data_IF_109086730685
#
_entry.id   IF_109086730685
#
_cell.length_a   1.000
_cell.length_b   1.000
_cell.length_c   1.000
_cell.angle_alpha   90.00
_cell.angle_beta   90.00
_cell.angle_gamma   90.00
#
_symmetry.space_group_name_H-M   'P 1'
#
loop_
_entity.id
_entity.type
_entity.pdbx_description
1 polymer ?
#
# COMPACT_ATOMS: atom_id res chain seq x y z
N UNK A 1 28.66 -43.73 -31.33
CA UNK A 1 27.68 -43.37 -30.08
C UNK A 1 27.58 -42.09 -30.28
N UNK A 2 26.38 -41.76 -31.22
CA UNK A 2 25.89 -40.87 -31.29
C UNK A 2 25.20 -40.16 -29.96
N UNK A 3 25.81 -38.77 -29.59
CA UNK A 3 24.72 -38.63 -28.25
C UNK A 3 23.99 -37.77 -29.00
N UNK A 4 22.59 -38.26 -29.06
CA UNK A 4 21.44 -37.15 -29.38
C UNK A 4 21.30 -35.85 -28.85
N UNK A 5 21.37 -34.71 -30.01
CA UNK A 5 21.18 -33.45 -30.39
C UNK A 5 20.01 -34.08 -30.23
N UNK A 6 18.61 -33.98 -29.61
CA UNK A 6 17.60 -33.84 -29.04
C UNK A 6 17.42 -32.56 -28.44
N UNK A 7 16.75 -31.75 -29.16
CA UNK A 7 15.74 -31.08 -28.96
C UNK A 7 15.85 -30.15 -27.77
N UNK A 8 16.97 -29.44 -26.95
CA UNK A 8 16.51 -27.94 -26.33
C UNK A 8 16.06 -27.08 -26.94
N UNK A 9 15.64 -26.87 -28.37
CA UNK A 9 14.42 -25.57 -28.67
C UNK A 9 12.81 -25.99 -28.03
N UNK A 10 12.43 -27.14 -27.64
CA UNK A 10 11.40 -27.23 -27.71
C UNK A 10 10.63 -27.05 -26.04
N UNK A 11 11.90 -27.18 -24.84
CA UNK A 11 11.65 -27.16 -23.57
C UNK A 11 11.60 -25.59 -23.55
N UNK A 12 11.74 -24.71 -24.05
CA UNK A 12 11.70 -23.18 -23.65
C UNK A 12 11.35 -21.70 -24.02
N UNK A 13 10.15 -22.05 -24.70
CA UNK A 13 9.70 -21.54 -25.65
C UNK A 13 9.18 -19.92 -24.58
N UNK A 14 9.29 -19.80 -23.50
CA UNK A 14 8.98 -18.65 -22.22
C UNK A 14 10.40 -18.13 -21.50
N UNK A 15 11.62 -18.50 -22.00
CA UNK A 15 12.35 -17.85 -21.71
C UNK A 15 13.34 -17.30 -22.52
N UNK A 16 13.64 -16.03 -22.41
CA UNK A 16 14.43 -15.10 -23.35
C UNK A 16 15.78 -15.08 -22.72
N UNK A 17 16.79 -15.14 -23.75
CA UNK A 17 18.11 -15.09 -23.42
C UNK A 17 18.91 -13.93 -24.14
N UNK A 18 20.12 -13.32 -23.49
CA UNK A 18 20.87 -12.39 -23.87
C UNK A 18 21.82 -12.37 -23.41
N UNK A 19 23.14 -12.49 -24.33
CA UNK A 19 24.37 -12.17 -23.85
C UNK A 19 24.69 -10.63 -23.99
N UNK A 20 25.22 -10.34 -22.97
CA UNK A 20 26.00 -9.07 -22.62
C UNK A 20 27.39 -9.32 -22.38
N UNK A 21 27.98 -8.90 -23.10
CA UNK A 21 29.65 -9.05 -22.73
C UNK A 21 30.34 -10.39 -21.99
N UNK A 22 30.25 -10.35 -20.62
CA UNK A 22 30.39 -11.12 -19.74
C UNK A 22 29.96 -12.28 -19.36
N UNK A 23 28.13 -11.69 -19.71
CA UNK A 23 27.14 -12.34 -19.21
C UNK A 23 26.01 -13.06 -19.63
N UNK A 24 25.47 -14.04 -19.51
CA UNK A 24 25.10 -14.55 -20.49
C UNK A 24 23.34 -15.46 -19.25
N UNK A 25 22.52 -14.29 -19.73
CA UNK A 25 21.00 -14.09 -19.03
C UNK A 25 20.20 -15.06 -19.75
N UNK A 26 19.68 -15.82 -18.94
CA UNK A 26 18.62 -16.32 -19.45
C UNK A 26 17.55 -15.58 -18.34
N UNK A 27 16.47 -15.30 -19.17
CA UNK A 27 14.83 -14.35 -18.38
C UNK A 27 13.92 -15.43 -18.34
N UNK A 28 13.25 -15.84 -17.22
CA UNK A 28 12.03 -16.48 -17.09
C UNK A 28 11.09 -15.37 -16.77
N UNK A 29 10.16 -15.63 -17.56
CA UNK A 29 8.76 -14.24 -17.30
C UNK A 29 7.71 -15.68 -16.41
N UNK A 30 7.26 -15.44 -15.83
CA UNK A 30 6.55 -16.28 -14.52
C UNK A 30 4.98 -15.15 -14.59
N UNK A 31 3.95 -16.11 -14.30
CA UNK A 31 2.85 -15.80 -13.81
C UNK A 31 2.79 -16.16 -12.09
N UNK A 32 2.74 -15.31 -11.70
CA UNK A 32 2.81 -15.77 -10.40
C UNK A 32 1.95 -16.37 -9.53
N UNK A 33 1.14 -17.04 -10.38
CA UNK A 33 0.53 -18.18 -9.79
C UNK A 33 0.19 -19.32 -10.32
N UNK A 34 1.03 -19.94 -11.12
CA UNK A 34 0.97 -21.13 -11.83
C UNK A 34 2.33 -22.01 -11.61
N UNK A 35 1.40 -23.01 -10.99
CA UNK A 35 2.51 -24.09 -10.74
C UNK A 35 3.38 -24.48 -11.89
N UNK A 36 2.89 -24.48 -13.12
CA UNK A 36 4.19 -24.33 -14.13
C UNK A 36 5.11 -23.77 -13.95
N UNK A 37 4.62 -22.81 -13.79
CA UNK A 37 6.54 -21.30 -13.66
C UNK A 37 6.88 -22.01 -13.02
N UNK A 38 6.73 -22.50 -11.28
CA UNK A 38 7.78 -23.23 -10.43
C UNK A 38 8.11 -24.91 -11.08
N UNK A 39 7.74 -25.74 -11.60
CA UNK A 39 8.18 -26.62 -12.73
C UNK A 39 9.61 -26.35 -13.31
N UNK A 40 8.52 -25.22 -14.90
CA UNK A 40 9.74 -24.93 -15.57
C UNK A 40 10.78 -23.97 -14.52
N UNK A 41 10.58 -23.35 -13.55
CA UNK A 41 12.04 -22.58 -12.64
C UNK A 41 13.28 -23.72 -11.96
N UNK A 42 12.12 -25.01 -11.83
CA UNK A 42 13.11 -26.04 -11.15
C UNK A 42 13.89 -26.63 -12.01
N UNK A 43 13.31 -26.92 -13.34
CA UNK A 43 13.76 -27.89 -14.39
C UNK A 43 14.75 -26.89 -15.12
N UNK A 44 14.82 -25.39 -15.34
CA UNK A 44 15.49 -24.70 -15.93
C UNK A 44 16.93 -24.16 -14.71
N UNK A 45 16.96 -24.24 -13.58
CA UNK A 45 17.60 -24.50 -12.64
C UNK A 45 18.85 -25.50 -12.86
N UNK A 46 18.41 -27.27 -12.59
CA UNK A 46 18.71 -28.25 -12.81
C UNK A 46 19.82 -28.19 -14.27
N UNK A 47 19.28 -27.91 -15.10
CA UNK A 47 19.85 -28.00 -16.26
C UNK A 47 20.52 -27.10 -16.94
N UNK A 48 20.31 -25.56 -16.39
CA UNK A 48 21.28 -24.38 -16.44
C UNK A 48 22.56 -24.65 -15.81
N UNK A 49 22.39 -25.06 -14.17
CA UNK A 49 23.40 -24.54 -13.54
C UNK A 49 24.17 -23.51 -13.32
N UNK A 50 23.29 -21.98 -13.24
CA UNK A 50 23.35 -20.88 -13.10
C UNK A 50 24.70 -20.95 -12.49
N UNK A 51 25.36 -19.80 -12.57
CA UNK A 51 26.75 -19.12 -11.50
C UNK A 51 25.63 -17.98 -10.46
N UNK A 52 24.26 -17.46 -10.64
CA UNK A 52 23.64 -16.69 -10.22
C UNK A 52 21.97 -17.04 -10.70
N UNK A 53 21.12 -16.63 -9.30
CA UNK A 53 20.17 -16.79 -9.18
C UNK A 53 19.23 -15.27 -9.19
N UNK A 54 18.86 -14.47 -10.00
CA UNK A 54 18.20 -13.27 -9.86
C UNK A 54 16.79 -13.49 -9.65
N UNK A 55 15.98 -13.08 -8.59
CA UNK A 55 14.21 -13.48 -8.15
C UNK A 55 13.95 -11.87 -7.84
N UNK A 56 13.21 -11.61 -8.65
CA UNK A 56 12.51 -10.25 -8.47
C UNK A 56 11.45 -9.84 -6.97
N UNK A 57 12.24 -10.11 -6.24
CA UNK A 57 12.07 -10.02 -4.74
C UNK A 57 12.92 -9.03 -4.12
N UNK A 58 12.24 -8.20 -3.08
CA UNK A 58 12.97 -7.37 -2.18
C UNK A 58 13.46 -8.10 -0.82
N UNK A 59 14.12 -7.66 0.22
CA UNK A 59 14.86 -8.17 1.29
C UNK A 59 13.30 -8.63 1.94
N UNK A 60 12.79 -7.67 2.53
CA UNK A 60 11.52 -7.98 2.99
C UNK A 60 10.83 -9.17 2.73
N UNK A 61 10.48 -9.11 1.33
CA UNK A 61 9.54 -10.48 0.86
C UNK A 61 10.41 -11.87 1.16
N UNK A 62 11.67 -12.08 0.67
CA UNK A 62 12.52 -13.22 0.88
C UNK A 62 12.28 -13.90 1.96
N UNK A 63 12.53 -12.44 3.05
CA UNK A 63 12.07 -13.38 4.56
C UNK A 63 11.35 -13.35 5.10
N UNK A 64 9.98 -13.25 4.26
CA UNK A 64 8.28 -13.80 4.37
C UNK A 64 8.31 -14.87 3.36
N UNK A 65 8.82 -15.21 2.63
CA UNK A 65 8.56 -16.55 1.80
C UNK A 65 9.03 -17.66 2.65
N UNK A 66 10.03 -17.52 3.22
CA UNK A 66 10.87 -18.51 4.33
C UNK A 66 10.11 -18.37 5.33
N UNK A 67 9.04 -18.24 5.23
CA UNK A 67 8.19 -18.38 6.61
C UNK A 67 8.99 -18.49 7.82
N UNK A 68 10.09 -17.40 8.50
CA UNK A 68 10.94 -16.94 9.81
C UNK A 68 9.79 -17.53 10.73
N UNK A 69 10.54 -17.69 11.77
CA UNK A 69 9.56 -17.03 13.03
C UNK A 69 9.28 -15.64 13.27
N UNK A 70 10.08 -14.83 12.07
CA UNK A 70 9.83 -13.74 12.12
C UNK A 70 8.30 -13.07 11.63
N UNK A 71 7.71 -13.76 10.73
CA UNK A 71 6.54 -13.77 10.23
C UNK A 71 5.11 -13.65 11.70
N UNK A 72 5.52 -14.55 12.72
CA UNK A 72 4.60 -14.75 13.27
C UNK A 72 5.17 -13.50 14.56
N UNK A 73 6.07 -13.40 14.44
CA UNK A 73 6.31 -12.22 15.51
C UNK A 73 5.53 -10.79 15.25
N UNK A 74 6.03 -10.24 13.78
CA UNK A 74 5.16 -9.68 13.10
C UNK A 74 3.56 -9.52 13.23
N UNK A 75 2.94 -10.60 12.74
CA UNK A 75 1.63 -10.71 12.89
C UNK A 75 1.42 -10.25 14.25
N UNK A 76 1.97 -10.64 15.73
CA UNK A 76 1.70 -9.80 17.00
C UNK A 76 2.43 -8.80 17.20
N UNK A 77 3.18 -8.21 16.24
CA UNK A 77 3.61 -6.29 16.60
C UNK A 77 2.77 -5.87 16.82
N UNK A 78 2.98 -4.67 17.72
CA UNK A 78 1.65 -3.51 17.99
C UNK A 78 1.97 -2.33 16.91
N UNK A 79 0.42 -1.99 16.28
CA UNK A 79 0.82 -1.29 15.06
C UNK A 79 0.88 0.03 15.71
N UNK A 80 0.84 0.41 16.79
CA UNK A 80 1.32 1.49 17.34
C UNK A 80 2.71 1.97 17.61
N UNK A 81 3.83 0.69 17.85
CA UNK A 81 4.79 0.32 17.53
C UNK A 81 5.30 0.35 16.06
N UNK A 82 4.56 -0.06 15.09
CA UNK A 82 4.76 -0.02 13.59
C UNK A 82 5.15 1.52 12.91
N UNK A 83 4.36 2.16 13.36
CA UNK A 83 3.76 3.60 13.02
C UNK A 83 5.00 4.57 13.35
N UNK A 84 5.31 4.57 14.85
CA UNK A 84 6.03 4.85 15.34
C UNK A 84 7.27 5.13 14.82
N UNK A 85 7.97 3.88 14.58
CA UNK A 85 9.16 3.93 13.48
C UNK A 85 9.19 3.88 12.31
N UNK A 86 7.91 4.57 11.90
CA UNK A 86 7.82 5.20 9.90
C UNK A 86 7.80 4.06 9.69
N UNK A 87 7.04 2.83 9.60
CA UNK A 87 6.91 1.59 8.92
C UNK A 87 5.63 1.46 8.54
N UNK A 88 4.86 2.36 9.09
CA UNK A 88 2.96 2.63 8.69
C UNK A 88 2.62 2.35 7.28
N UNK A 89 3.80 2.65 6.25
CA UNK A 89 3.48 2.54 4.74
C UNK A 89 3.73 0.50 4.05
N UNK A 90 5.21 0.17 4.91
CA UNK A 90 5.13 -1.00 5.22
C UNK A 90 4.41 -2.47 5.41
N UNK A 91 3.99 -1.72 6.59
CA UNK A 91 2.69 -2.48 7.10
C UNK A 91 1.16 -2.64 6.33
N UNK A 92 0.98 -1.08 5.22
CA UNK A 92 -0.02 -1.41 4.71
C UNK A 92 -0.02 -2.04 3.20
N UNK A 93 1.50 -2.00 2.48
CA UNK A 93 1.86 -2.99 1.46
C UNK A 93 1.52 -4.21 2.32
N UNK A 94 2.28 -4.73 3.44
CA UNK A 94 2.17 -6.07 3.86
C UNK A 94 0.23 -6.88 3.94
N UNK A 95 0.33 -5.92 4.55
CA UNK A 95 -1.70 -6.25 4.35
C UNK A 95 -2.25 -6.75 3.38
N UNK A 96 -2.08 -5.64 1.97
CA UNK A 96 -2.47 -5.57 1.07
C UNK A 96 -2.46 -7.14 0.30
N UNK A 97 -0.63 -6.97 0.46
CA UNK A 97 -0.19 -8.32 -0.25
C UNK A 97 -0.66 -9.77 0.14
N UNK A 98 -1.08 -9.90 2.03
CA UNK A 98 -1.28 -11.11 2.50
C UNK A 98 -2.73 -11.17 2.09
N UNK A 99 -3.62 -10.25 1.84
CA UNK A 99 -4.96 -10.62 1.38
C UNK A 99 -5.34 -10.67 -0.02
N UNK A 100 -4.59 -10.80 -0.94
CA UNK A 100 -4.16 -10.43 -2.22
C UNK A 100 -3.59 -12.30 -2.15
N UNK A 101 -2.77 -12.83 -1.27
CA UNK A 101 -2.12 -14.03 -1.17
C UNK A 101 -3.29 -15.14 -0.90
N UNK A 102 -3.72 -14.38 0.50
CA UNK A 102 -5.23 -15.06 1.03
C UNK A 102 -6.22 -15.52 0.08
N UNK A 103 -6.77 -14.71 -1.07
CA UNK A 103 -7.93 -14.63 -1.88
C UNK A 103 -7.06 -15.38 -3.52
N UNK A 104 -6.14 -15.93 -3.68
CA UNK A 104 -5.88 -16.41 -4.66
C UNK A 104 -5.41 -17.83 -3.99
N UNK A 105 -4.79 -18.00 -2.89
CA UNK A 105 -5.04 -19.37 -1.94
C UNK A 105 -6.41 -20.06 -1.86
N UNK A 106 -6.74 -19.14 -2.11
CA UNK A 106 -8.51 -19.79 -1.66
C UNK A 106 -9.33 -20.34 -3.22
N UNK A 107 -8.99 -19.18 -4.30
CA UNK A 107 -9.37 -19.52 -5.51
C UNK A 107 -9.12 -20.83 -6.28
N UNK A 108 -7.52 -20.05 -6.65
CA UNK A 108 -6.98 -21.23 -7.10
C UNK A 108 -6.04 -22.89 -6.79
N UNK A 109 -5.96 -22.67 -4.97
CA UNK A 109 -5.31 -23.64 -4.16
C UNK A 109 -4.15 -24.10 -4.55
N UNK A 110 -3.26 -22.58 -5.00
CA UNK A 110 -1.65 -22.48 -5.10
C UNK A 110 -1.42 -20.84 -4.19
N UNK A 111 -0.07 -21.18 -3.81
CA UNK A 111 0.45 -20.00 -2.84
C UNK A 111 1.08 -19.33 -4.36
N UNK A 112 0.78 -18.05 -3.83
CA UNK A 112 1.51 -17.02 -5.15
C UNK A 112 2.68 -16.85 -4.55
N UNK A 113 3.79 -16.40 -5.69
CA UNK A 113 5.47 -16.64 -5.52
C UNK A 113 5.78 -18.02 -4.88
N UNK A 114 5.09 -18.92 -5.59
CA UNK A 114 5.72 -20.40 -5.85
C UNK A 114 7.00 -20.94 -6.43
N UNK A 115 6.75 -19.58 -7.73
CA UNK A 115 7.76 -20.15 -8.32
C UNK A 115 9.06 -19.80 -8.02
N UNK A 116 9.31 -18.21 -6.89
CA UNK A 116 10.36 -17.28 -6.75
C UNK A 116 10.38 -18.36 -5.34
N UNK A 117 9.53 -19.22 -4.39
CA UNK A 117 10.24 -19.88 -3.51
C UNK A 117 11.01 -21.04 -3.99
N UNK A 118 10.47 -21.62 -4.91
CA UNK A 118 11.14 -22.75 -5.43
C UNK A 118 12.85 -22.52 -6.31
N UNK A 119 13.00 -21.22 -6.96
CA UNK A 119 13.94 -20.52 -6.93
C UNK A 119 15.08 -20.41 -5.86
N UNK A 120 14.93 -19.86 -4.97
CA UNK A 120 14.65 -19.58 -3.46
C UNK A 120 15.74 -20.88 -3.12
N UNK A 121 14.79 -22.24 -2.73
CA UNK A 121 15.16 -23.31 -2.41
C UNK A 121 15.82 -24.06 -3.24
N UNK A 122 16.04 -24.20 -4.30
CA UNK A 122 16.91 -24.89 -5.70
C UNK A 122 18.35 -24.22 -5.43
N UNK A 123 18.49 -22.72 -5.43
CA UNK A 123 19.36 -21.99 -5.26
C UNK A 123 20.01 -22.37 -3.78
N UNK A 124 19.89 -23.09 -2.61
CA UNK A 124 19.95 -22.82 -1.55
C UNK A 124 20.53 -24.62 -1.49
N UNK A 125 19.93 -25.50 -2.27
CA UNK A 125 20.13 -26.87 -2.28
C UNK A 125 21.38 -26.84 -3.03
N UNK A 126 21.81 -26.10 -4.42
CA UNK A 126 22.68 -26.29 -5.38
C UNK A 126 24.20 -25.35 -4.64
N UNK A 127 23.89 -24.56 -3.60
CA UNK A 127 24.32 -23.37 -3.55
C UNK A 127 24.91 -22.38 -4.43
N UNK A 128 23.88 -21.76 -4.96
CA UNK A 128 23.82 -20.96 -5.83
C UNK A 128 23.46 -19.64 -5.09
N UNK A 129 24.25 -18.27 -5.71
CA UNK A 129 24.01 -17.39 -4.92
C UNK A 129 22.99 -16.55 -5.69
N UNK A 130 22.38 -16.07 -4.71
CA UNK A 130 20.72 -15.11 -4.78
C UNK A 130 21.47 -13.63 -4.97
N UNK A 131 20.56 -13.10 -5.94
CA UNK A 131 20.27 -11.76 -6.26
C UNK A 131 18.78 -11.41 -6.22
N UNK A 132 18.58 -10.46 -5.29
CA UNK A 132 17.56 -9.51 -4.84
C UNK A 132 17.05 -8.41 -5.86
N UNK A 133 16.91 -8.72 -7.29
CA UNK A 133 16.78 -7.83 -8.19
C UNK A 133 15.26 -6.58 -7.90
N UNK A 134 14.07 -6.92 -6.86
CA UNK A 134 13.18 -5.76 -6.74
C UNK A 134 13.80 -4.26 -5.53
N UNK A 135 12.74 -3.67 -6.02
CA UNK A 135 12.70 -2.23 -5.39
C UNK A 135 12.08 -2.56 -4.09
N UNK A 136 12.60 -2.08 -3.04
CA UNK A 136 11.70 -2.17 -1.71
C UNK A 136 10.34 -1.67 -2.41
N UNK A 137 9.29 -2.16 -1.84
CA UNK A 137 7.82 -1.92 -2.32
C UNK A 137 7.37 -0.51 -1.89
N UNK A 138 7.91 -0.13 -0.88
CA UNK A 138 7.52 0.82 0.31
C UNK A 138 7.98 1.88 -0.22
N UNK A 139 9.04 2.14 -1.25
CA UNK A 139 9.55 3.08 -1.96
C UNK A 139 9.09 3.01 -3.23
N UNK A 140 8.99 2.17 -3.76
CA UNK A 140 7.70 1.76 -5.25
C UNK A 140 6.60 2.58 -5.15
N UNK A 141 5.68 2.18 -4.15
CA UNK A 141 4.40 3.05 -4.06
C UNK A 141 4.28 4.33 -3.61
N UNK A 142 5.27 4.65 -2.93
CA UNK A 142 5.44 5.73 -1.92
C UNK A 142 5.80 6.74 -3.27
N UNK A 143 7.19 6.88 -4.29
CA UNK A 143 7.19 7.52 -5.62
C UNK A 143 5.60 7.56 -6.34
N UNK A 144 5.57 6.28 -6.19
CA UNK A 144 4.06 6.42 -7.36
C UNK A 144 3.12 7.52 -6.96
N UNK A 145 3.00 7.18 -6.20
CA UNK A 145 1.97 8.22 -5.09
C UNK A 145 2.54 9.61 -5.33
N UNK A 146 3.62 10.47 -4.84
CA UNK A 146 4.04 11.55 -4.85
C UNK A 146 4.00 11.89 -5.83
N UNK A 147 4.49 11.34 -7.38
CA UNK A 147 4.94 11.76 -8.68
C UNK A 147 3.79 11.54 -9.09
N UNK A 148 2.44 10.99 -8.74
CA UNK A 148 1.26 11.30 -9.55
C UNK A 148 0.69 12.70 -9.62
N UNK A 149 0.09 13.16 -10.32
CA UNK A 149 -0.24 14.67 -9.99
C UNK A 149 -2.00 14.75 -9.37
N UNK A 150 -2.57 15.49 -8.75
CA UNK A 150 -3.45 15.63 -7.98
C UNK A 150 -4.45 15.16 -9.09
N UNK A 151 -4.79 15.58 -10.44
CA UNK A 151 -5.76 15.55 -11.27
C UNK A 151 -6.26 13.99 -11.59
N UNK A 152 -4.45 13.32 -11.43
CA UNK A 152 -4.83 11.60 -11.83
C UNK A 152 -5.16 11.39 -10.72
N UNK A 153 -4.26 11.49 -9.72
CA UNK A 153 -5.19 10.90 -8.52
C UNK A 153 -6.85 10.96 -8.18
N UNK A 154 -7.08 11.75 -8.92
CA UNK A 154 -8.42 12.12 -8.57
C UNK A 154 -9.46 11.34 -9.69
N UNK A 155 -9.03 11.24 -11.07
CA UNK A 155 -9.26 9.87 -11.40
C UNK A 155 -8.94 8.41 -11.38
N UNK A 156 -8.03 8.02 -10.56
CA UNK A 156 -8.11 6.90 -9.83
C UNK A 156 -9.24 6.47 -8.72
N UNK A 157 -9.11 7.70 -7.89
CA UNK A 157 -10.39 7.32 -7.14
C UNK A 157 -11.80 7.03 -7.85
N UNK A 158 -11.98 7.98 -8.86
CA UNK A 158 -13.09 8.39 -9.11
C UNK A 158 -13.14 6.59 -10.16
N UNK A 159 -12.45 6.79 -10.73
CA UNK A 159 -12.34 4.98 -11.37
C UNK A 159 -12.52 3.85 -10.07
N UNK A 160 -11.78 3.55 -9.41
CA UNK A 160 -11.76 2.87 -8.52
C UNK A 160 -13.65 2.82 -7.53
N UNK A 161 -14.05 3.91 -7.13
CA UNK A 161 -15.34 3.92 -7.06
C UNK A 161 -16.16 3.65 -8.19
N UNK A 162 -15.95 3.66 -9.80
CA UNK A 162 -17.01 2.71 -10.40
C UNK A 162 -17.12 1.50 -10.62
N UNK A 163 -15.62 1.10 -10.63
CA UNK A 163 -15.48 -0.56 -10.52
C UNK A 163 -16.51 -1.26 -9.64
N UNK A 164 -16.48 -0.75 -8.46
CA UNK A 164 -17.20 -1.46 -6.89
C UNK A 164 -18.82 -1.87 -7.04
N UNK A 165 -19.29 -1.36 -8.42
CA UNK A 165 -20.81 -1.74 -8.85
C UNK A 165 -20.67 -2.41 -10.08
N UNK A 166 -19.59 -2.75 -10.33
CA UNK A 166 -19.70 -3.97 -11.71
C UNK A 166 -19.90 -5.50 -11.50
N UNK A 167 -21.03 -6.21 -11.49
CA UNK A 167 -20.87 -7.60 -11.37
C UNK A 167 -20.44 -8.07 -12.69
N UNK A 168 -19.30 -8.47 -12.68
CA UNK A 168 -18.46 -8.95 -13.94
C UNK A 168 -19.07 -10.48 -14.22
N UNK A 169 -19.73 -10.79 -15.17
CA UNK A 169 -20.21 -11.88 -16.05
C UNK A 169 -19.48 -12.93 -16.05
N UNK A 170 -19.20 -14.65 -16.22
CA UNK A 170 -18.50 -15.35 -16.54
C UNK A 170 -17.95 -15.21 -18.04
N UNK A 171 -18.78 -14.79 -18.73
CA UNK A 171 -18.48 -14.60 -20.39
C UNK A 171 -17.63 -13.70 -20.53
N UNK A 172 -17.80 -12.06 -19.39
CA UNK A 172 -16.79 -11.11 -19.47
C UNK A 172 -15.04 -11.79 -19.07
N UNK A 173 -15.54 -12.89 -18.29
CA UNK A 173 -14.02 -13.14 -18.22
C UNK A 173 -13.34 -13.96 -18.51
N UNK A 174 -14.02 -14.87 -19.75
CA UNK A 174 -13.86 -15.25 -20.74
C UNK A 174 -12.89 -14.32 -21.89
N UNK A 175 -13.34 -13.62 -22.31
CA UNK A 175 -13.27 -12.74 -22.98
C UNK A 175 -11.93 -11.89 -22.77
N UNK A 176 -12.10 -11.71 -21.28
CA UNK A 176 -10.81 -11.32 -20.46
C UNK A 176 -9.17 -12.04 -20.49
N UNK A 177 -9.31 -13.44 -20.50
CA UNK A 177 -8.15 -14.47 -20.75
C UNK A 177 -7.44 -14.23 -22.33
N UNK A 178 -7.98 -13.67 -22.95
CA UNK A 178 -7.25 -13.35 -24.77
C UNK A 178 -6.70 -12.38 -24.20
N UNK A 179 -4.56 -12.83 -24.45
CA UNK A 179 -3.76 -11.98 -24.24
C UNK A 179 -4.04 -10.63 -24.50
N UNK A 180 -5.00 -10.08 -25.88
CA UNK A 180 -4.68 -9.19 -26.58
C UNK A 180 -5.80 -8.08 -26.11
N UNK A 181 -7.15 -8.77 -25.43
CA UNK A 181 -7.22 -7.88 -24.76
C UNK A 181 -7.17 -7.74 -23.41
N UNK A 182 -6.59 -7.95 -22.89
CA UNK A 182 -5.95 -7.85 -21.81
C UNK A 182 -4.35 -6.93 -21.99
N UNK A 183 -3.80 -6.78 -22.44
CA UNK A 183 -2.78 -6.27 -23.47
C UNK A 183 -3.24 -4.89 -23.67
N UNK A 184 -4.45 -4.57 -24.31
CA UNK A 184 -4.96 -3.65 -24.97
C UNK A 184 -5.84 -2.84 -23.56
N UNK A 185 -6.22 -3.18 -22.60
CA UNK A 185 -7.15 -2.76 -21.28
C UNK A 185 -5.46 -1.95 -20.54
N UNK A 186 -4.64 -3.04 -20.61
CA UNK A 186 -3.52 -2.31 -19.84
C UNK A 186 -3.05 -1.48 -20.49
N UNK A 187 -3.18 -0.98 -21.87
CA UNK A 187 -2.31 -0.11 -22.48
C UNK A 187 -3.29 0.99 -22.62
N UNK A 188 -4.47 0.62 -23.03
CA UNK A 188 -5.39 2.07 -22.44
C UNK A 188 -5.59 2.63 -20.97
N UNK A 189 -5.19 1.84 -20.16
CA UNK A 189 -4.93 2.31 -18.45
C UNK A 189 -3.50 3.12 -18.30
N UNK A 190 -2.45 2.38 -18.83
CA UNK A 190 -1.36 2.98 -19.27
C UNK A 190 -1.36 4.53 -20.13
N UNK A 191 -2.09 4.80 -20.93
CA UNK A 191 -2.17 5.98 -21.51
C UNK A 191 -3.40 6.96 -20.69
N UNK A 192 -4.10 6.77 -19.46
CA UNK A 192 -5.04 7.10 -18.61
C UNK A 192 -4.17 8.09 -17.40
N UNK A 193 -3.24 6.76 -17.35
CA UNK A 193 -2.29 7.22 -15.87
C UNK A 193 -1.25 6.98 -16.13
N UNK A 194 -0.13 7.85 -16.95
CA UNK A 194 0.88 7.55 -17.98
C UNK A 194 1.78 7.88 -16.46
N UNK A 195 1.92 8.17 -15.74
CA UNK A 195 2.83 8.72 -14.57
C UNK A 195 2.71 7.29 -13.28
N UNK A 196 1.26 6.43 -13.47
CA UNK A 196 1.38 5.57 -12.56
C UNK A 196 2.47 4.45 -13.62
N UNK A 197 1.85 4.39 -14.62
CA UNK A 197 2.83 3.48 -15.51
C UNK A 197 4.40 3.63 -15.39
N UNK A 198 4.72 4.57 -15.78
CA UNK A 198 6.50 5.23 -15.46
C UNK A 198 6.87 4.38 -14.31
N UNK A 199 6.59 5.23 -13.12
CA UNK A 199 6.79 4.58 -11.50
C UNK A 199 6.82 3.02 -11.24
N UNK A 200 5.76 2.39 -11.38
CA UNK A 200 5.67 1.26 -11.29
C UNK A 200 5.78 0.07 -12.18
N UNK A 201 6.35 0.23 -12.93
CA UNK A 201 6.34 -0.37 -14.26
C UNK A 201 8.37 -0.15 -14.98
N UNK A 202 8.02 0.96 -15.43
CA UNK A 202 9.13 1.06 -16.42
C UNK A 202 10.28 1.68 -15.44
N UNK A 203 10.35 2.17 -14.07
CA UNK A 203 11.43 2.40 -13.33
C UNK A 203 11.60 1.07 -12.51
N UNK A 204 10.78 0.11 -12.61
CA UNK A 204 10.64 -0.96 -11.93
C UNK A 204 11.81 -1.44 -13.13
N UNK A 205 11.25 -1.82 -14.29
CA UNK A 205 12.54 -2.61 -14.94
C UNK A 205 13.65 -2.24 -14.78
N UNK A 206 13.96 -0.72 -15.02
CA UNK A 206 15.35 -0.19 -14.91
C UNK A 206 15.94 -0.67 -13.73
N UNK A 207 15.23 -0.60 -12.42
CA UNK A 207 16.16 -1.29 -11.10
C UNK A 207 16.31 -2.67 -11.38
N UNK A 208 15.20 -3.66 -12.10
CA UNK A 208 15.52 -4.76 -12.21
C UNK A 208 16.88 -4.71 -13.26
N UNK A 209 16.63 -4.87 -14.29
CA UNK A 209 18.05 -4.69 -15.35
C UNK A 209 19.43 -4.20 -14.58
N UNK A 210 19.26 -3.43 -13.82
CA UNK A 210 20.62 -2.61 -13.09
C UNK A 210 21.35 -3.86 -12.23
N UNK A 211 19.81 -4.10 -11.03
CA UNK A 211 20.27 -5.18 -10.57
C UNK A 211 20.65 -6.72 -10.63
N UNK A 212 20.15 -6.97 -11.95
CA UNK A 212 20.75 -8.26 -12.63
C UNK A 212 22.24 -8.20 -12.93
N UNK A 213 22.74 -7.39 -13.89
CA UNK A 213 23.95 -7.19 -13.70
C UNK A 213 25.17 -7.13 -12.69
N UNK A 214 24.48 -7.63 -11.39
CA UNK A 214 25.61 -7.48 -10.24
C UNK A 214 25.72 -8.98 -10.01
N UNK A 215 25.39 -9.51 -10.92
CA UNK A 215 26.05 -11.20 -10.94
C UNK A 215 27.13 -10.95 -12.17
N UNK A 216 27.58 -12.26 -12.25
CA UNK A 216 29.01 -12.76 -13.03
C UNK A 216 29.00 -13.94 -14.14
N UNK A 217 29.10 -14.36 -15.50
CA UNK A 217 28.65 -15.47 -15.82
C UNK A 217 27.15 -15.72 -16.22
N UNK A 218 26.71 -17.33 -16.17
CA UNK A 218 25.55 -17.92 -16.14
C UNK A 218 24.69 -17.22 -15.43
N UNK A 219 23.55 -16.16 -15.52
CA UNK A 219 22.61 -15.50 -14.99
C UNK A 219 21.73 -16.12 -14.93
N UNK A 220 20.37 -16.65 -14.46
CA UNK A 220 18.28 -16.96 -14.62
C UNK A 220 17.88 -15.87 -13.76
N UNK A 221 17.30 -15.48 -14.38
CA UNK A 221 16.61 -14.36 -13.87
C UNK A 221 15.57 -14.70 -13.92
N UNK A 222 14.80 -15.11 -13.11
CA UNK A 222 12.81 -15.50 -12.42
C UNK A 222 12.23 -14.19 -12.00
N UNK A 223 11.54 -13.77 -13.03
CA UNK A 223 10.61 -12.50 -13.20
C UNK A 223 9.58 -12.33 -13.48
N UNK A 224 8.44 -11.90 -13.32
CA UNK A 224 6.99 -11.46 -13.63
C UNK A 224 6.71 -11.39 -15.02
N UNK A 225 5.96 -11.97 -15.71
CA UNK A 225 5.92 -11.85 -17.27
C UNK A 225 5.56 -10.54 -17.58
N UNK A 226 5.33 -9.53 -17.10
CA UNK A 226 4.79 -8.33 -17.29
C UNK A 226 6.23 -7.50 -17.44
N UNK A 227 7.43 -7.69 -16.69
CA UNK A 227 8.65 -7.00 -16.26
C UNK A 227 9.83 -7.42 -17.94
N UNK A 228 9.77 -8.28 -18.45
CA UNK A 228 10.22 -9.38 -18.97
C UNK A 228 10.80 -8.57 -20.47
N UNK A 229 9.81 -7.77 -20.84
CA UNK A 229 9.95 -6.96 -22.14
C UNK A 229 10.68 -6.08 -22.28
N UNK A 230 10.31 -5.14 -21.12
CA UNK A 230 11.21 -3.89 -20.31
C UNK A 230 12.71 -3.68 -20.28
N UNK A 231 12.97 -5.03 -18.87
CA UNK A 231 13.52 -5.64 -18.84
C UNK A 231 14.77 -5.90 -19.72
N UNK A 232 14.36 -6.54 -20.90
CA UNK A 232 15.42 -7.26 -21.96
C UNK A 232 15.76 -5.53 -23.07
N UNK A 233 15.00 -4.66 -22.69
CA UNK A 233 14.94 -3.59 -23.49
C UNK A 233 16.25 -2.78 -22.91
N UNK A 234 16.18 -2.62 -21.83
CA UNK A 234 16.98 -1.83 -20.79
C UNK A 234 18.49 -2.70 -20.82
N UNK A 235 18.37 -3.69 -20.72
CA UNK A 235 19.46 -4.36 -20.68
C UNK A 235 20.66 -4.50 -22.30
N UNK A 236 19.55 -4.63 -23.28
CA UNK A 236 19.78 -3.79 -24.29
C UNK A 236 20.61 -2.29 -24.69
N UNK A 237 20.02 -1.60 -24.19
CA UNK A 237 20.14 0.05 -23.87
C UNK A 237 21.64 -0.25 -23.20
N UNK A 238 21.46 -0.78 -22.05
CA UNK A 238 22.81 -1.04 -21.00
C UNK A 238 24.01 -1.29 -21.84
N UNK A 239 24.16 -2.16 -22.38
CA UNK A 239 25.17 -2.68 -23.13
C UNK A 239 25.40 -1.76 -24.81
N UNK A 240 24.38 -0.98 -25.24
CA UNK A 240 25.16 -0.28 -26.06
C UNK A 240 25.44 1.13 -25.98
N UNK A 241 25.59 1.51 -24.07
CA UNK A 241 25.78 2.15 -23.65
C UNK A 241 25.08 3.19 -24.01
N UNK A 242 23.90 3.57 -23.98
CA UNK A 242 22.77 4.27 -24.35
C UNK A 242 22.50 4.39 -23.55
N UNK A 243 22.48 4.14 -22.02
CA UNK A 243 21.55 4.51 -20.84
C UNK A 243 22.48 4.15 -19.51
N UNK A 244 22.44 5.26 -19.20
CA UNK A 244 23.25 4.38 -17.14
C UNK A 244 21.51 5.05 -16.34
N UNK A 245 21.78 3.92 -15.55
CA UNK A 245 20.53 3.82 -15.08
C UNK A 245 21.06 4.12 -13.10
N UNK A 246 20.45 4.79 -12.63
CA UNK A 246 20.96 6.01 -11.26
C UNK A 246 19.90 5.21 -10.14
N UNK A 247 20.60 3.90 -9.81
CA UNK A 247 19.55 2.85 -8.71
C UNK A 247 19.21 4.12 -7.65
N UNK A 248 20.09 5.11 -6.94
CA UNK A 248 20.12 6.01 -6.30
C UNK A 248 18.85 6.63 -6.09
N UNK A 249 19.07 7.42 -7.50
CA UNK A 249 17.35 8.40 -7.95
C UNK A 249 15.95 7.53 -7.95
N UNK A 250 15.95 6.39 -8.67
CA UNK A 250 14.76 5.54 -8.41
C UNK A 250 14.93 4.97 -6.73
N UNK A 251 15.75 5.43 -6.14
CA UNK A 251 15.38 5.14 -4.35
C UNK A 251 14.86 6.89 -3.75
N UNK A 252 15.11 7.34 -4.14
CA UNK A 252 14.81 8.98 -3.41
C UNK A 252 13.03 8.72 -3.67
N UNK A 253 12.45 9.48 -2.40
CA UNK A 253 11.12 9.62 -3.04
C UNK A 253 10.83 11.21 -3.37
N UNK A 254 10.36 11.73 -4.21
CA UNK A 254 10.01 13.34 -4.30
C UNK A 254 8.97 13.66 -3.33
N UNK A 255 9.45 15.10 -2.90
CA UNK A 255 8.37 15.93 -1.73
C UNK A 255 7.67 16.63 -2.41
N UNK A 256 6.15 16.20 -2.25
CA UNK A 256 5.00 17.23 -2.62
C UNK A 256 4.87 18.47 -1.74
N UNK A 257 5.08 19.48 -2.14
CA UNK A 257 5.32 20.99 -1.44
C UNK A 257 4.12 21.83 -1.30
N UNK A 258 2.84 21.49 -1.79
CA UNK A 258 1.69 22.09 -1.12
C UNK A 258 0.17 21.35 -0.74
N UNK A 259 -0.35 21.67 -0.08
CA UNK A 259 -1.80 21.00 0.17
C UNK A 259 -2.27 22.27 0.92
N UNK A 260 -3.75 22.02 -0.29
CA UNK A 260 -5.05 23.56 -0.25
C UNK A 260 -5.57 22.76 1.09
N UNK A 261 -5.53 21.80 1.36
CA UNK A 261 -6.54 20.91 2.96
C UNK A 261 -5.55 21.56 3.78
N UNK A 262 -4.45 22.00 4.00
CA UNK A 262 -4.01 22.87 5.37
C UNK A 262 -4.51 24.12 5.52
N UNK A 263 -4.73 24.86 3.98
CA UNK A 263 -5.46 26.31 4.28
C UNK A 263 -6.77 26.34 4.53
N UNK A 264 -7.64 25.84 3.89
CA UNK A 264 -8.95 25.18 4.21
C UNK A 264 -9.10 25.22 6.00
N UNK A 265 -7.95 23.95 6.80
CA UNK A 265 -8.51 23.84 8.11
C UNK A 265 -7.67 25.12 9.01
N UNK A 266 -6.54 25.80 8.12
CA UNK A 266 -6.15 27.09 9.24
C UNK A 266 -7.25 28.05 8.90
N UNK A 267 -8.16 28.46 7.74
CA UNK A 267 -8.69 29.49 7.39
C UNK A 267 -10.45 28.89 8.40
N UNK A 268 -10.32 27.53 8.47
CA UNK A 268 -11.61 27.52 9.74
C UNK A 268 -11.81 27.78 11.25
N UNK A 269 -10.33 27.53 11.42
CA UNK A 269 -10.04 28.02 12.88
C UNK A 269 -9.82 28.93 13.07
N UNK A 270 -8.80 29.79 12.54
CA UNK A 270 -9.07 31.32 12.77
C UNK A 270 -9.92 32.40 12.69
N UNK A 271 -10.71 31.90 11.92
CA UNK A 271 -12.66 32.59 11.68
C UNK A 271 -13.43 32.13 12.91
N UNK A 272 -13.30 30.91 13.62
CA UNK A 272 -13.74 30.35 15.24
C UNK A 272 -13.30 31.28 15.94
N UNK A 273 -11.86 31.66 16.24
CA UNK A 273 -11.01 32.16 17.39
C UNK A 273 -11.64 34.15 16.94
N UNK A 274 -11.59 34.42 15.96
CA UNK A 274 -11.98 35.63 15.47
C UNK A 274 -13.17 35.80 16.46
N UNK A 275 -14.20 34.98 15.98
CA UNK A 275 -15.78 35.08 15.99
C UNK A 275 -15.83 35.25 17.63
N UNK A 276 -14.87 34.45 18.40
CA UNK A 276 -14.69 34.29 20.12
C UNK A 276 -14.70 35.52 20.54
N UNK A 277 -12.82 36.17 20.21
CA UNK A 277 -12.47 37.39 20.97
C UNK A 277 -13.52 38.52 20.21
N UNK A 278 -14.28 38.52 18.99
CA UNK A 278 -14.86 39.57 18.66
C UNK A 278 -16.26 39.45 19.73
N UNK A 279 -17.09 38.75 20.10
CA UNK A 279 -17.40 38.62 21.13
C UNK A 279 -17.77 38.94 22.37
N UNK A 280 -16.06 38.80 22.68
CA UNK A 280 -15.58 39.50 24.48
C UNK A 280 -15.61 41.19 24.01
N UNK A 281 -15.03 41.55 22.69
CA UNK A 281 -14.94 42.93 22.62
C UNK A 281 -16.33 43.95 22.46
N UNK A 282 -17.30 43.08 21.77
CA UNK A 282 -18.28 44.24 21.05
C UNK A 282 -19.56 44.00 21.76
N UNK A 283 -19.87 42.83 22.51
CA UNK A 283 -20.84 42.66 23.79
C UNK A 283 -20.47 41.98 24.83
N UNK A 284 -19.35 42.15 25.35
CA UNK A 284 -19.10 41.92 27.07
C UNK A 284 -18.71 40.76 27.32
N UNK A 285 -18.04 40.58 28.77
CA UNK A 285 -17.82 39.74 28.93
C UNK A 285 -18.80 38.27 29.21
N UNK A 286 -20.10 38.66 29.57
CA UNK A 286 -21.53 37.19 29.73
C UNK A 286 -21.67 36.49 29.13
N UNK A 287 -22.25 37.56 27.49
CA UNK A 287 -22.43 36.84 26.22
C UNK A 287 -21.53 36.08 26.06
N UNK A 288 -20.00 36.73 26.53
CA UNK A 288 -18.64 35.72 25.55
C UNK A 288 -18.77 34.67 26.57
N UNK A 289 -18.75 34.58 27.82
CA UNK A 289 -18.77 33.50 28.47
C UNK A 289 -19.77 32.38 28.09
N UNK A 290 -20.88 33.17 28.17
CA UNK A 290 -22.62 32.21 28.00
C UNK A 290 -21.83 31.17 26.05
N UNK A 291 -21.75 32.12 25.58
CA UNK A 291 -21.08 31.44 23.80
C UNK A 291 -19.96 30.07 24.57
N UNK A 292 -19.22 30.69 24.99
CA UNK A 292 -17.89 29.88 25.32
C UNK A 292 -18.61 28.55 25.46
N UNK A 293 -19.28 28.61 27.29
CA UNK A 293 -19.88 27.23 27.59
C UNK A 293 -20.75 26.38 26.67
N UNK A 294 -21.49 26.78 25.77
CA UNK A 294 -22.58 26.46 24.76
C UNK A 294 -21.38 25.66 23.91
N UNK A 295 -20.36 26.67 23.70
CA UNK A 295 -19.40 25.77 22.56
C UNK A 295 -18.40 24.29 23.13
N UNK A 296 -18.31 24.58 24.25
CA UNK A 296 -17.80 23.75 25.00
C UNK A 296 -18.59 22.40 25.17
N UNK A 297 -19.95 22.66 25.73
CA UNK A 297 -20.92 21.73 25.98
C UNK A 297 -21.13 21.10 24.73
N UNK A 298 -21.53 21.62 23.61
CA UNK A 298 -21.62 21.01 22.63
C UNK A 298 -20.18 20.13 22.31
N UNK A 299 -19.36 20.80 22.02
CA UNK A 299 -18.30 19.29 21.61
C UNK A 299 -18.10 18.22 22.26
N UNK A 300 -18.32 18.67 23.96
CA UNK A 300 -17.33 17.72 24.61
C UNK A 300 -19.29 16.62 24.68
N UNK A 301 -20.34 16.81 24.53
CA UNK A 301 -21.90 16.08 24.72
C UNK A 301 -21.64 15.00 23.28
N UNK A 302 -21.23 15.58 22.12
CA UNK A 302 -21.55 15.25 21.07
C UNK A 302 -20.53 13.88 20.88
N UNK A 303 -19.54 14.35 20.79
CA UNK A 303 -18.13 13.76 20.74
C UNK A 303 -17.82 12.53 21.76
N UNK A 304 -18.48 12.99 23.21
CA UNK A 304 -18.14 11.63 24.12
C UNK A 304 -19.80 10.92 23.83
N UNK A 305 -20.75 11.48 23.53
CA UNK A 305 -21.57 10.16 23.48
C UNK A 305 -21.69 9.27 21.66
N UNK A 306 -20.86 10.03 20.86
CA UNK A 306 -20.24 9.12 19.87
C UNK A 306 -19.51 8.46 19.89
N UNK A 307 -18.61 8.33 21.10
CA UNK A 307 -17.34 7.93 21.90
C UNK A 307 -17.80 6.46 22.45
N UNK A 308 -19.34 6.73 23.45
CA UNK A 308 -19.81 5.83 24.43
C UNK A 308 -20.84 4.85 23.54
N UNK A 309 -21.53 5.29 22.41
CA UNK A 309 -22.11 4.39 21.60
C UNK A 309 -21.53 3.39 21.13
N UNK A 310 -20.17 3.82 21.00
CA UNK A 310 -19.41 2.54 19.81
C UNK A 310 -18.27 1.80 21.44
N UNK A 311 -18.97 2.08 22.54
CA UNK A 311 -18.36 0.77 23.17
C UNK A 311 -16.56 1.37 23.53
N UNK A 312 -16.46 2.82 23.35
CA UNK A 312 -14.90 2.89 23.73
C UNK A 312 -14.43 2.68 24.64
N UNK A 313 -12.69 2.85 25.48
CA UNK A 313 -12.96 2.83 26.40
C UNK A 313 -13.24 3.74 27.37
N UNK A 314 -13.34 3.67 28.82
CA UNK A 314 -13.64 5.25 29.58
C UNK A 314 -12.83 5.75 29.39
N UNK A 315 -10.82 5.90 29.24
CA UNK A 315 -10.08 6.83 29.19
C UNK A 315 -10.59 7.46 28.17
N UNK A 316 -10.78 6.55 26.45
CA UNK A 316 -11.14 7.45 25.74
C UNK A 316 -12.52 8.23 25.60
N UNK A 317 -13.33 7.60 25.74
CA UNK A 317 -14.68 8.54 26.50
C UNK A 317 -14.49 9.95 26.88
N UNK A 318 -13.34 9.57 27.64
CA UNK A 318 -13.34 11.16 28.88
C UNK A 318 -12.21 11.45 27.69
N UNK A 319 -11.11 11.25 27.05
CA UNK A 319 -10.35 12.04 25.85
C UNK A 319 -11.38 12.58 24.77
N UNK A 320 -12.05 12.09 24.57
CA UNK A 320 -13.15 12.66 23.03
C UNK A 320 -13.85 13.65 23.59
N UNK A 321 -14.33 13.55 25.01
CA UNK A 321 -15.42 14.95 25.95
C UNK A 321 -14.79 15.81 26.39
N UNK A 322 -13.79 16.11 26.92
CA UNK A 322 -12.68 16.74 26.89
C UNK A 322 -11.92 17.19 26.42
N UNK A 323 -11.24 17.09 25.15
CA UNK A 323 -10.37 17.01 23.84
C UNK A 323 -10.91 17.84 22.89
N UNK A 324 -12.50 17.56 22.64
CA UNK A 324 -13.20 17.71 21.67
C UNK A 324 -13.57 19.70 21.04
N UNK A 325 -13.83 19.97 22.67
CA UNK A 325 -13.28 21.86 22.17
C UNK A 325 -12.31 22.35 22.07
N UNK A 326 -10.84 21.58 22.34
CA UNK A 326 -9.66 21.99 21.97
C UNK A 326 -9.51 21.56 20.65
N UNK A 327 -9.25 20.26 19.90
CA UNK A 327 -9.08 19.53 19.11
C UNK A 327 -9.61 20.16 17.81
N UNK A 328 -11.27 20.91 18.01
CA UNK A 328 -12.11 21.34 17.06
C UNK A 328 -11.39 22.69 16.37
N UNK A 329 -10.26 23.66 17.56
CA UNK A 329 -9.99 24.21 17.06
C UNK A 329 -8.52 23.98 16.11
N UNK A 330 -7.76 22.99 16.18
CA UNK A 330 -6.62 22.96 15.76
C UNK A 330 -6.49 22.29 14.28
N UNK A 331 -6.12 22.69 13.67
CA UNK A 331 -5.97 22.35 12.07
C UNK A 331 -5.09 20.52 11.79
N UNK A 332 -6.31 19.84 10.91
CA UNK A 332 -5.99 19.13 10.87
C UNK A 332 -5.69 17.79 11.94
N UNK A 333 -6.06 18.10 13.34
CA UNK A 333 -5.68 17.27 14.40
C UNK A 333 -7.08 17.36 14.92
N UNK A 334 -8.26 16.57 14.35
CA UNK A 334 -9.97 16.10 15.05
C UNK A 334 -9.54 15.19 15.90
N UNK A 335 -10.78 15.78 17.18
CA UNK A 335 -10.97 14.62 17.92
C UNK A 335 -10.94 13.50 17.69
N UNK A 336 -11.48 12.49 16.93
CA UNK A 336 -11.41 11.28 16.68
C UNK A 336 -10.31 10.66 16.73
N UNK A 337 -9.20 11.35 15.92
CA UNK A 337 -7.98 11.03 15.59
C UNK A 337 -7.07 10.77 17.28
N UNK A 338 -7.42 11.79 17.97
CA UNK A 338 -6.77 11.55 19.38
C UNK A 338 -7.44 10.64 20.45
N UNK A 339 -9.06 10.70 20.05
CA UNK A 339 -9.80 9.34 21.32
C UNK A 339 -9.29 7.92 20.29
N UNK A 340 -8.91 7.79 18.91
CA UNK A 340 -8.62 6.79 18.46
C UNK A 340 -7.00 6.16 18.69
N UNK A 341 -5.71 7.18 18.74
CA UNK A 341 -5.17 6.91 19.16
C UNK A 341 -4.99 6.24 20.81
N UNK A 342 -5.86 6.77 21.49
CA UNK A 342 -5.79 6.65 22.81
C UNK A 342 -6.18 5.32 23.48
N UNK A 343 -7.70 4.75 22.10
CA UNK A 343 -8.09 3.30 22.34
C UNK A 343 -7.11 2.77 21.95
N UNK A 344 -6.32 3.29 20.50
CA UNK A 344 -5.04 2.22 20.19
C UNK A 344 -4.35 1.54 20.97
N UNK A 345 -3.47 2.63 21.78
CA UNK A 345 -3.05 2.75 22.90
C UNK A 345 -2.92 1.53 23.83
N UNK A 346 -4.32 1.88 24.66
CA UNK A 346 -5.17 0.66 25.42
C UNK A 346 -5.38 -0.59 24.86
N UNK A 347 -6.54 -0.51 23.50
CA UNK A 347 -6.72 -1.49 23.35
C UNK A 347 -5.95 -2.32 22.14
N UNK A 348 -4.59 -2.36 22.21
CA UNK A 348 -2.83 -2.31 21.66
C UNK A 348 -3.41 -3.26 20.34
N UNK A 349 -3.77 -2.70 19.17
CA UNK A 349 -4.22 -3.35 17.98
C UNK A 349 -2.75 -3.95 17.40
N UNK A 350 -3.18 -5.46 16.51
CA UNK A 350 -2.01 -5.98 15.99
C UNK A 350 -2.30 -6.45 14.38
N UNK A 351 -1.30 -6.57 13.95
CA UNK A 351 -1.08 -6.73 12.39
C UNK A 351 -2.25 -7.88 12.11
N UNK A 352 -2.15 -8.64 12.92
CA UNK A 352 -3.28 -10.07 12.35
C UNK A 352 -4.76 -9.42 12.31
N UNK A 353 -5.09 -8.26 13.23
CA UNK A 353 -6.33 -7.90 13.19
C UNK A 353 -6.32 -7.02 12.27
N UNK A 354 -5.88 -6.57 11.55
CA UNK A 354 -5.80 -6.10 9.88
C UNK A 354 -5.69 -6.86 8.82
N UNK A 355 -4.88 -7.99 8.94
CA UNK A 355 -5.01 -8.90 7.82
C UNK A 355 -6.63 -9.69 7.81
N UNK A 356 -7.16 -9.56 8.89
CA UNK A 356 -8.55 -10.50 8.75
C UNK A 356 -9.81 -9.17 8.55
N UNK A 357 -9.42 -8.34 8.37
CA UNK A 357 -10.45 -6.88 8.03
C UNK A 357 -11.57 -7.02 7.14
N UNK A 358 -11.15 -7.90 6.19
CA UNK A 358 -11.94 -7.97 4.92
C UNK A 358 -12.99 -8.98 5.59
N UNK A 359 -12.29 -10.06 6.22
CA UNK A 359 -13.72 -11.24 6.73
C UNK A 359 -14.46 -10.59 8.05
N UNK A 360 -13.79 -10.35 8.77
CA UNK A 360 -14.41 -9.16 9.72
C UNK A 360 -15.28 -7.82 9.30
N UNK A 361 -15.33 -7.52 8.48
CA UNK A 361 -16.51 -6.39 7.69
C UNK A 361 -17.48 -7.24 7.27
N UNK A 362 -17.11 -8.64 7.06
CA UNK A 362 -18.84 -9.33 5.93
C UNK A 362 -19.94 -9.42 7.21
N UNK A 363 -20.14 -9.15 8.86
CA UNK A 363 -21.03 -9.51 9.39
C UNK A 363 -20.51 -8.21 10.67
N UNK A 364 -22.41 -7.04 10.77
CA UNK A 364 -21.79 -6.09 12.09
C UNK A 364 -21.16 -6.45 13.33
N UNK A 365 -21.15 -7.49 13.42
CA UNK A 365 -20.41 -8.06 15.16
C UNK A 365 -19.02 -7.74 14.46
N UNK A 366 -18.18 -8.23 13.08
CA UNK A 366 -16.96 -8.09 13.31
C UNK A 366 -16.52 -6.45 13.35
N UNK A 367 -17.14 -6.02 12.96
CA UNK A 367 -16.84 -4.34 12.89
C UNK A 367 -16.47 -4.03 14.41
N UNK A 368 -17.33 -4.57 15.21
CA UNK A 368 -16.98 -4.04 16.73
C UNK A 368 -15.97 -5.34 17.14
N UNK A 369 -15.75 -6.84 17.33
CA UNK A 369 -14.61 -7.43 17.88
C UNK A 369 -13.23 -6.98 16.97
N UNK A 370 -13.33 -6.73 15.28
CA UNK A 370 -12.05 -6.24 15.23
C UNK A 370 -11.63 -4.92 15.98
N UNK A 371 -10.28 -5.25 16.41
CA UNK A 371 -9.69 -3.91 17.13
C UNK A 371 -9.57 -2.72 16.38
N UNK A 372 -9.14 -2.64 15.42
CA UNK A 372 -8.85 -1.99 13.99
C UNK A 372 -9.73 -1.57 13.80
N UNK A 373 -10.84 -1.88 13.43
CA UNK A 373 -12.27 -1.54 12.92
C UNK A 373 -12.90 -0.72 14.00
N UNK A 374 -12.91 -1.43 15.20
CA UNK A 374 -13.48 -0.57 16.41
C UNK A 374 -12.92 0.96 16.15
N UNK A 375 -11.09 1.18 16.19
CA UNK A 375 -10.72 2.35 16.07
C UNK A 375 -10.96 2.97 15.30
N UNK A 376 -11.33 2.56 14.44
CA UNK A 376 -11.46 3.49 13.07
C UNK A 376 -12.89 4.17 13.00
N UNK A 377 -14.12 3.38 13.81
CA UNK A 377 -15.07 3.83 13.97
C UNK A 377 -15.10 4.76 14.71
N UNK A 378 -14.24 4.59 15.99
CA UNK A 378 -14.14 5.40 16.99
C UNK A 378 -13.78 6.94 16.59
N UNK A 379 -12.74 6.73 15.75
CA UNK A 379 -11.89 8.34 15.05
C UNK A 379 -13.04 8.63 13.98
N UNK A 380 -14.30 8.11 13.28
CA UNK A 380 -14.93 8.54 12.31
C UNK A 380 -16.17 9.25 12.96
N UNK A 381 -16.63 8.49 14.25
CA UNK A 381 -17.94 8.82 14.47
C UNK A 381 -17.81 10.26 15.44
N UNK A 382 -16.36 9.97 16.32
CA UNK A 382 -16.26 11.07 17.07
C UNK A 382 -15.84 12.52 16.59
N UNK A 383 -15.13 12.57 15.36
CA UNK A 383 -14.78 13.51 14.02
C UNK A 383 -16.14 14.08 13.83
N UNK A 384 -17.47 13.27 13.77
CA UNK A 384 -18.69 13.49 13.05
C UNK A 384 -19.46 14.35 14.83
N UNK A 385 -19.09 13.76 15.59
CA UNK A 385 -19.69 14.07 16.79
C UNK A 385 -19.06 15.71 17.34
N UNK A 386 -17.66 15.30 17.15
CA UNK A 386 -17.23 16.98 17.02
C UNK A 386 -17.84 18.09 15.93
N UNK A 387 -17.54 17.39 15.14
CA UNK A 387 -18.43 18.53 13.73
C UNK A 387 -19.28 18.92 14.12
N UNK A 388 -20.60 18.17 14.58
CA UNK A 388 -21.90 18.42 15.15
C UNK A 388 -21.92 19.39 15.92
N UNK A 389 -21.04 19.07 16.82
CA UNK A 389 -20.75 19.94 18.03
C UNK A 389 -19.96 21.17 17.70
N UNK A 390 -19.38 21.30 16.76
CA UNK A 390 -18.77 22.91 16.24
C UNK A 390 -20.29 23.58 15.86
N UNK A 391 -20.88 22.99 14.42
CA UNK A 391 -21.91 23.37 13.66
C UNK A 391 -22.78 24.14 14.52
N UNK A 392 -23.50 23.19 15.87
CA UNK A 392 -24.21 23.72 16.67
C UNK A 392 -23.96 24.70 17.51
N UNK A 393 -22.54 24.93 18.18
CA UNK A 393 -21.48 25.64 19.00
C UNK A 393 -21.17 27.09 18.01
N UNK A 394 -21.32 26.58 16.86
CA UNK A 394 -20.86 28.03 16.01
C UNK A 394 -22.28 29.12 15.63
N UNK A 395 -23.26 28.00 15.59
CA UNK A 395 -24.89 29.22 15.77
C UNK A 395 -24.80 29.93 16.97
N UNK A 396 -24.75 29.55 17.99
CA UNK A 396 -24.65 30.61 18.95
C UNK A 396 -23.82 31.60 19.13
N UNK A 397 -22.12 31.53 18.38
CA UNK A 397 -21.26 32.14 18.34
C UNK A 397 -21.47 33.21 17.51
N UNK A 398 -22.54 32.91 16.21
CA UNK A 398 -23.40 33.90 15.57
C UNK A 398 -24.38 34.92 15.52
N UNK A 399 -24.58 34.43 17.45
CA UNK A 399 -25.75 35.81 17.93
C UNK A 399 -25.08 36.80 17.96
N UNK A 400 -23.60 36.68 18.23
CA UNK A 400 -23.10 38.17 18.39
C UNK A 400 -23.62 39.21 17.37
N UNK A 401 -23.94 38.84 15.92
CA UNK A 401 -24.74 39.44 14.98
C UNK A 401 -26.14 40.05 15.37
N UNK A 402 -26.70 39.02 15.73
CA UNK A 402 -28.32 39.26 17.03
C UNK A 402 -28.05 40.69 17.89
#
# INVERSE_FOLDING_TARGET
MDIKKENTEDCFSHVSTLDVDHYKIYILGTAHVSKKSSQDTATLIETLKPNFIAVELDEARYHAILKTDENEKWRNLDIYKVIKQGKAFLLIVQIILSNFQKKLAKEQGINPGEEMKTAILKAKEHNIPLILVDRKVETTLKRAWNCVPIFEKVKIISSLFSFSDVKVTQDEIEKLKEQDVLSNMMGELAKEIPTVKKVLIDERDEFIASKILEGSGTILAVVGAGHVKGIIANLKEIKENKKIININELNTIPKNTFSISKLISYFIAISIVILMASSFYFKGFDLAYKNLKFWIICNSLFAGLAALLLRANIITILTASIGAPIFSLIPFIGTGMVAGLVEAYINKPKIKDFENLQEDLNNIKGYFKNKVTKILLIVFFVNIGSAIGTIVGFQFLLNIFS
#
